data_IF_009866090392
#
_entry.id   IF_009866090392
#
_cell.length_a   1.000
_cell.length_b   1.000
_cell.length_c   1.000
_cell.angle_alpha   90.00
_cell.angle_beta   90.00
_cell.angle_gamma   90.00
#
_symmetry.space_group_name_H-M   'P 1'
#
loop_
_entity.id
_entity.type
_entity.pdbx_description
1 polymer ?
#
# COMPACT_ATOMS: atom_id res chain seq x y z
N UNK A 1 13.57 -0.53 19.14
CA UNK A 1 13.39 -0.60 17.38
C UNK A 1 12.47 0.52 17.25
N UNK A 2 12.85 1.34 16.32
CA UNK A 2 11.67 2.47 15.90
C UNK A 2 11.16 2.24 14.56
N UNK A 3 10.12 2.22 14.64
CA UNK A 3 9.55 1.74 12.81
C UNK A 3 8.64 3.41 12.55
N UNK A 4 8.95 3.44 11.23
CA UNK A 4 8.11 4.50 10.88
C UNK A 4 7.31 3.72 9.96
N UNK A 5 5.74 3.62 10.57
CA UNK A 5 4.50 3.06 9.85
C UNK A 5 3.44 3.45 8.94
N UNK A 6 4.32 4.41 7.98
CA UNK A 6 4.02 4.89 7.35
C UNK A 6 3.86 5.55 6.22
N UNK A 7 5.21 5.43 5.37
CA UNK A 7 5.53 5.88 4.31
C UNK A 7 5.32 5.30 2.89
N UNK A 8 5.66 6.21 1.84
CA UNK A 8 5.51 6.43 0.44
C UNK A 8 6.78 5.91 -0.63
N UNK A 9 6.50 5.20 -1.08
CA UNK A 9 7.27 5.82 -2.49
C UNK A 9 6.41 5.38 -4.03
N UNK A 10 7.02 5.79 -4.70
CA UNK A 10 6.50 5.79 -6.48
C UNK A 10 7.54 6.33 -7.33
N UNK A 11 7.32 5.90 -8.35
CA UNK A 11 7.88 6.55 -9.93
C UNK A 11 7.07 7.01 -10.69
N UNK A 12 7.17 7.88 -11.82
CA UNK A 12 6.36 8.75 -12.07
C UNK A 12 5.86 8.22 -13.54
N UNK A 13 6.85 7.01 -14.00
CA UNK A 13 6.49 6.12 -15.33
C UNK A 13 5.82 5.05 -15.65
N UNK A 14 5.22 4.87 -14.14
CA UNK A 14 4.40 4.02 -13.99
C UNK A 14 3.22 4.48 -14.37
N UNK A 15 2.51 5.79 -14.36
CA UNK A 15 1.42 6.85 -14.86
C UNK A 15 0.39 6.47 -14.35
N UNK A 16 0.09 5.54 -13.02
CA UNK A 16 -1.12 5.12 -12.15
C UNK A 16 -1.51 5.84 -11.12
N UNK A 17 -0.48 7.01 -10.84
CA UNK A 17 -0.64 8.27 -9.83
C UNK A 17 -1.40 9.79 -10.29
N UNK A 18 -2.80 9.65 -10.32
CA UNK A 18 -3.96 10.52 -10.91
C UNK A 18 -3.48 11.88 -10.10
N UNK A 19 -3.22 11.32 -8.81
CA UNK A 19 -3.66 13.03 -7.97
C UNK A 19 -1.96 13.42 -7.85
N UNK A 20 -0.48 12.80 -8.29
CA UNK A 20 0.26 13.37 -8.39
C UNK A 20 0.38 14.50 -9.97
N UNK A 21 0.38 15.70 -9.60
CA UNK A 21 0.64 16.41 -10.98
C UNK A 21 1.71 17.23 -10.73
N UNK A 22 2.30 18.10 -12.06
CA UNK A 22 3.45 18.59 -11.54
C UNK A 22 3.12 20.22 -10.77
N UNK A 23 1.87 20.38 -10.55
CA UNK A 23 1.48 21.52 -9.50
C UNK A 23 1.91 21.28 -8.37
N UNK A 24 2.03 19.96 -7.82
CA UNK A 24 2.85 19.46 -5.88
C UNK A 24 3.94 19.60 -6.21
N UNK A 25 4.74 20.42 -7.18
CA UNK A 25 6.02 20.75 -7.36
C UNK A 25 6.85 19.93 -6.41
N UNK A 26 7.78 20.02 -5.52
CA UNK A 26 8.80 18.84 -4.89
C UNK A 26 8.83 17.77 -4.43
N UNK A 27 7.48 17.38 -4.76
CA UNK A 27 7.18 15.82 -5.08
C UNK A 27 6.72 15.28 -6.16
N UNK A 28 6.85 16.26 -6.94
CA UNK A 28 6.78 15.36 -8.54
C UNK A 28 7.57 15.13 -8.75
N UNK A 29 8.25 14.20 -8.50
CA UNK A 29 9.38 13.31 -9.09
C UNK A 29 9.61 12.33 -8.39
N UNK A 30 10.67 11.13 -9.00
CA UNK A 30 10.28 9.86 -8.47
C UNK A 30 10.90 9.88 -6.43
N UNK A 31 10.01 9.35 -6.23
CA UNK A 31 10.56 9.71 -4.59
C UNK A 31 10.90 7.58 -4.08
N UNK A 32 12.44 7.04 -3.71
CA UNK A 32 12.69 6.07 -3.45
C UNK A 32 12.59 5.24 -2.26
N UNK A 33 13.18 4.54 -1.80
CA UNK A 33 13.01 3.67 -0.42
C UNK A 33 14.22 4.28 0.21
N UNK A 34 14.94 4.54 -0.61
CA UNK A 34 16.47 5.36 0.08
C UNK A 34 16.27 6.77 0.15
N UNK A 35 15.58 7.25 -0.37
CA UNK A 35 15.37 8.44 -0.38
C UNK A 35 14.67 8.91 1.05
N UNK A 36 13.33 8.22 1.80
CA UNK A 36 13.13 8.03 2.89
C UNK A 36 14.53 7.26 3.53
N UNK A 37 15.25 6.06 3.63
CA UNK A 37 16.00 6.10 4.33
C UNK A 37 17.12 7.14 5.06
N UNK A 38 17.55 7.66 4.02
CA UNK A 38 18.70 8.61 4.14
C UNK A 38 18.03 10.02 5.56
N UNK A 39 16.62 10.12 5.21
CA UNK A 39 15.64 11.10 5.72
C UNK A 39 15.77 10.28 7.35
N UNK A 40 15.13 9.26 7.31
CA UNK A 40 14.81 8.53 8.76
C UNK A 40 15.98 7.78 9.17
N UNK A 41 17.18 7.76 9.04
CA UNK A 41 18.49 6.98 9.84
C UNK A 41 18.88 7.96 10.68
N UNK A 42 18.87 9.38 10.63
CA UNK A 42 19.51 10.56 11.45
C UNK A 42 18.20 10.20 12.73
N UNK A 43 17.26 10.00 12.32
CA UNK A 43 15.77 10.03 13.63
C UNK A 43 16.09 8.85 14.43
N UNK A 44 17.05 7.49 14.06
CA UNK A 44 16.64 6.26 14.93
C UNK A 44 15.66 5.74 14.43
N UNK A 45 15.08 6.13 13.64
CA UNK A 45 14.43 4.71 12.61
C UNK A 45 14.81 3.69 11.93
N UNK A 46 15.03 2.47 12.30
CA UNK A 46 15.18 1.29 11.47
C UNK A 46 14.51 0.56 10.68
N UNK A 47 13.47 1.27 10.66
CA UNK A 47 12.75 0.43 9.41
C UNK A 47 11.04 0.80 9.15
N UNK A 48 10.65 0.66 8.24
CA UNK A 48 9.36 1.37 8.00
C UNK A 48 8.43 0.67 7.04
N UNK A 49 6.70 0.85 7.37
CA UNK A 49 6.20 0.17 6.68
C UNK A 49 5.37 1.03 4.88
N UNK A 50 5.98 0.64 4.44
CA UNK A 50 5.37 0.86 2.52
C UNK A 50 4.13 0.77 2.52
N UNK A 51 3.34 2.24 2.55
CA UNK A 51 1.95 2.26 2.14
C UNK A 51 1.61 2.43 0.65
N UNK A 52 1.01 1.91 -0.23
CA UNK A 52 0.16 1.93 -1.46
C UNK A 52 0.08 3.42 -1.57
N UNK A 53 0.09 4.00 -2.87
CA UNK A 53 -0.03 5.25 -3.32
C UNK A 53 -0.79 5.45 -4.40
N UNK A 54 -1.18 4.61 -4.88
CA UNK A 54 -2.25 4.41 -6.07
C UNK A 54 -3.34 3.11 -6.14
N UNK A 55 -4.53 3.64 -6.51
CA UNK A 55 -5.60 2.46 -6.52
C UNK A 55 -5.23 1.16 -7.01
N UNK A 56 -4.25 0.40 -7.51
CA UNK A 56 -3.83 -0.39 -8.64
C UNK A 56 -3.49 -1.52 -7.71
N UNK A 57 -3.71 -2.94 -8.52
CA UNK A 57 -2.79 -3.88 -7.95
C UNK A 57 -1.57 -4.16 -8.56
N UNK A 58 -1.04 -3.57 -9.96
CA UNK A 58 0.13 -3.54 -10.37
C UNK A 58 1.16 -2.43 -9.49
N UNK A 59 0.66 -1.31 -8.53
CA UNK A 59 0.97 -0.65 -7.33
C UNK A 59 0.94 -1.63 -5.98
N UNK A 60 0.67 -2.49 -5.34
CA UNK A 60 0.98 -4.00 -4.37
C UNK A 60 2.25 -4.30 -4.94
N UNK A 61 1.98 -4.75 -6.52
CA UNK A 61 3.26 -5.86 -7.01
C UNK A 61 4.36 -4.72 -6.85
N UNK A 62 4.36 -3.45 -7.43
CA UNK A 62 5.37 -2.59 -7.47
C UNK A 62 6.75 -2.34 -5.93
N UNK A 63 5.22 -2.44 -5.04
CA UNK A 63 5.56 -1.82 -3.58
C UNK A 63 6.28 -3.46 -2.69
N UNK A 64 6.01 -4.74 -3.31
CA UNK A 64 6.26 -5.77 -2.76
C UNK A 64 7.94 -6.24 -3.55
N UNK A 65 7.98 -5.72 -4.71
CA UNK A 65 9.00 -5.97 -5.02
C UNK A 65 10.35 -4.64 -4.55
N UNK A 66 9.88 -3.53 -4.39
CA UNK A 66 10.67 -2.24 -3.62
C UNK A 66 10.83 -3.48 -2.34
N UNK A 67 10.11 -3.96 -1.29
CA UNK A 67 10.47 -4.18 -0.16
C UNK A 67 11.24 -5.68 -0.07
N UNK A 68 11.45 -6.51 -1.61
CA UNK A 68 12.54 -7.26 -1.82
C UNK A 68 13.78 -6.90 -1.67
N UNK A 69 13.60 -5.82 -2.36
CA UNK A 69 15.40 -4.78 -3.12
C UNK A 69 15.75 -4.05 -1.81
N UNK A 70 14.53 -3.64 -1.13
CA UNK A 70 15.56 -2.97 0.18
C UNK A 70 14.85 -3.12 1.52
N UNK A 71 16.00 -4.12 2.55
CA UNK A 71 15.79 -4.87 3.69
C UNK A 71 14.93 -3.73 4.97
N UNK A 72 14.93 -2.91 5.08
CA UNK A 72 14.35 -1.61 5.61
C UNK A 72 13.21 -1.63 5.45
N UNK A 73 12.19 -1.79 4.66
CA UNK A 73 10.83 -1.59 4.73
C UNK A 73 10.57 -3.42 5.18
N UNK A 74 9.46 -3.10 6.07
CA UNK A 74 9.59 -4.17 6.98
C UNK A 74 8.42 -5.02 6.91
N UNK A 75 7.16 -3.90 5.96
CA UNK A 75 6.18 -4.41 5.84
C UNK A 75 5.31 -3.56 4.67
N UNK A 76 4.37 -3.78 3.44
CA UNK A 76 3.43 -3.27 2.69
C UNK A 76 2.40 -3.32 2.76
N UNK A 77 1.47 -2.24 2.54
CA UNK A 77 0.52 -2.20 2.28
C UNK A 77 -0.22 -1.99 1.21
N UNK A 78 -0.89 -3.05 0.68
CA UNK A 78 -0.71 -2.67 -0.44
C UNK A 78 -2.41 -2.36 -0.99
N UNK A 79 -2.70 -1.91 -2.02
CA UNK A 79 -4.15 -1.99 -3.02
C UNK A 79 -4.93 -3.29 -3.67
N UNK A 80 -6.07 -3.55 -3.49
CA UNK A 80 -6.93 -4.69 -4.12
C UNK A 80 -8.20 -4.17 -4.10
N UNK A 81 -9.17 -3.90 -4.98
CA UNK A 81 -10.13 -4.04 -5.24
C UNK A 81 -11.06 -4.86 -4.98
N UNK A 82 -11.65 -4.91 -3.39
CA UNK A 82 -12.19 -5.83 -2.94
C UNK A 82 -13.34 -6.07 -2.56
N UNK A 83 -14.11 -4.91 -3.53
CA UNK A 83 -15.53 -5.33 -4.39
C UNK A 83 -15.63 -6.43 -5.73
N UNK A 84 -14.29 -6.68 -6.12
CA UNK A 84 -14.17 -7.75 -7.40
C UNK A 84 -14.67 -9.03 -6.67
N UNK A 85 -15.06 -10.02 -7.83
CA UNK A 85 -16.09 -11.08 -7.52
C UNK A 85 -14.44 -12.29 -7.23
N UNK A 86 -13.76 -12.11 -7.67
CA UNK A 86 -11.90 -12.69 -7.57
C UNK A 86 -11.04 -12.14 -6.23
N UNK A 87 -11.39 -11.30 -5.41
CA UNK A 87 -10.90 -10.55 -4.54
C UNK A 87 -10.67 -11.54 -2.95
N UNK A 88 -11.34 -12.29 -2.87
CA UNK A 88 -10.59 -13.85 -2.06
C UNK A 88 -8.99 -14.49 -2.80
N UNK A 89 -9.28 -14.40 -3.71
CA UNK A 89 -8.61 -15.46 -4.53
C UNK A 89 -7.37 -14.54 -4.57
N UNK A 90 -7.41 -13.58 -5.10
CA UNK A 90 -6.56 -12.20 -5.00
C UNK A 90 -5.96 -11.79 -3.76
N UNK A 91 -6.78 -11.56 -2.83
CA UNK A 91 -5.89 -11.39 -1.49
C UNK A 91 -5.07 -12.69 -0.78
N UNK A 92 -5.42 -14.12 -1.23
CA UNK A 92 -4.49 -15.23 -0.68
C UNK A 92 -3.38 -15.06 -1.50
N UNK A 93 -3.23 -14.96 -2.42
CA UNK A 93 -2.32 -14.99 -3.82
C UNK A 93 -1.44 -13.94 -3.45
N UNK A 94 -1.89 -12.47 -3.30
CA UNK A 94 -0.97 -11.68 -2.44
C UNK A 94 -0.39 -11.47 -0.75
N UNK A 95 -0.98 -12.38 -0.58
CA UNK A 95 -0.86 -12.80 1.11
C UNK A 95 0.45 -13.88 0.93
N UNK A 96 0.94 -14.42 0.09
CA UNK A 96 2.07 -15.62 -0.15
C UNK A 96 3.33 -14.64 0.14
N UNK A 97 3.29 -13.43 0.15
CA UNK A 97 4.38 -12.44 0.03
C UNK A 97 4.58 -12.28 1.63
N UNK A 98 5.17 -12.67 2.26
CA UNK A 98 5.83 -12.72 3.27
C UNK A 98 5.97 -10.98 4.07
N UNK A 99 5.91 -9.72 3.15
CA UNK A 99 6.34 -8.31 3.23
C UNK A 99 4.78 -7.93 3.45
N UNK A 100 3.30 -8.42 2.63
CA UNK A 100 2.29 -8.06 2.84
C UNK A 100 1.55 -7.79 4.69
N UNK A 101 0.99 -7.04 4.73
CA UNK A 101 1.15 -6.63 5.73
C UNK A 101 -0.81 -6.33 6.01
N UNK A 102 -1.14 -5.40 5.07
CA UNK A 102 -2.27 -5.25 4.89
C UNK A 102 -2.76 -4.68 3.46
N UNK A 103 -3.96 -4.13 3.48
CA UNK A 103 -4.47 -3.50 2.22
C UNK A 103 -5.18 -2.34 2.50
N UNK A 104 -5.17 -1.31 1.93
CA UNK A 104 -6.15 -0.05 2.26
C UNK A 104 -6.51 0.44 1.03
N UNK A 105 -8.19 0.08 0.55
CA UNK A 105 -9.18 1.00 0.18
C UNK A 105 -8.83 2.64 0.42
N UNK A 106 -8.89 3.22 -0.48
CA UNK A 106 -8.43 4.77 -0.85
C UNK A 106 -10.09 5.57 -0.50
N UNK A 107 -10.19 5.14 0.83
CA UNK A 107 -12.11 5.75 1.10
C UNK A 107 -12.21 7.38 0.86
N UNK A 108 -11.04 7.97 0.47
CA UNK A 108 -11.31 9.55 0.67
C UNK A 108 -11.90 9.52 -0.33
N UNK A 109 -11.49 8.92 -2.43
CA UNK A 109 -11.99 9.17 -2.88
C UNK A 109 -13.25 8.25 -4.18
N UNK A 110 -13.50 7.63 -2.68
CA UNK A 110 -14.96 6.57 -3.06
C UNK A 110 -16.03 7.75 -2.65
N UNK A 111 -17.15 8.07 -3.64
CA UNK A 111 -17.77 8.77 -3.31
C UNK A 111 -19.57 7.98 -2.63
N UNK A 112 -19.40 7.04 -2.15
CA UNK A 112 -20.33 5.87 -1.47
C UNK A 112 -19.55 5.81 -0.05
N UNK A 113 -20.70 6.86 0.82
CA UNK A 113 -20.32 7.09 2.35
C UNK A 113 -20.66 5.42 2.89
N UNK A 114 -21.25 4.79 2.43
CA UNK A 114 -21.67 3.58 3.06
C UNK A 114 -20.65 2.26 2.41
N UNK A 115 -20.00 2.84 1.72
CA UNK A 115 -18.66 1.65 0.62
C UNK A 115 -18.19 0.44 1.90
N UNK A 116 -17.95 0.78 2.76
CA UNK A 116 -17.19 -0.30 3.27
C UNK A 116 -18.33 -0.78 4.49
N UNK A 117 -19.71 -0.58 4.43
CA UNK A 117 -20.75 -1.54 4.89
C UNK A 117 -21.43 -2.52 3.36
N UNK A 118 -21.12 -2.62 2.41
CA UNK A 118 -21.65 -2.90 1.48
C UNK A 118 -21.39 -4.48 1.99
N UNK A 119 -22.28 -5.74 1.65
CA UNK A 119 -22.20 -6.76 1.95
C UNK A 119 -21.39 -7.81 1.27
N UNK A 120 -20.93 -6.80 -0.01
CA UNK A 120 -19.68 -7.50 -1.26
C UNK A 120 -18.78 -7.52 -0.86
N UNK A 121 -18.05 -7.10 0.20
CA UNK A 121 -17.01 -6.41 1.21
C UNK A 121 -16.72 -7.91 1.67
N UNK A 122 -18.17 -8.60 2.13
CA UNK A 122 -17.82 -9.83 3.32
C UNK A 122 -17.00 -10.84 2.84
N UNK A 123 -16.65 -11.13 1.87
CA UNK A 123 -15.98 -12.23 0.94
C UNK A 123 -14.21 -11.35 1.30
N UNK A 124 -13.47 -10.46 0.80
CA UNK A 124 -12.67 -10.19 0.32
C UNK A 124 -12.02 -9.98 2.13
N UNK A 125 -12.94 -9.02 2.77
CA UNK A 125 -12.82 -8.37 4.57
C UNK A 125 -12.43 -10.27 5.40
N UNK A 126 -13.42 -10.97 4.91
CA UNK A 126 -12.60 -12.15 5.69
C UNK A 126 -11.33 -13.41 5.02
N UNK A 127 -11.25 -12.96 3.60
CA UNK A 127 -9.91 -13.21 3.11
C UNK A 127 -8.92 -12.70 3.75
N UNK A 128 -8.87 -11.82 3.88
CA UNK A 128 -7.87 -10.51 5.12
C UNK A 128 -7.45 -11.51 6.52
N UNK A 129 -8.79 -11.46 6.84
CA UNK A 129 -8.85 -12.27 8.08
C UNK A 129 -8.30 -13.52 8.57
N UNK A 130 -8.62 -14.32 7.45
CA UNK A 130 -8.27 -15.59 7.44
C UNK A 130 -6.43 -15.70 6.91
N UNK A 131 -5.62 -14.58 6.16
CA UNK A 131 -4.20 -14.25 5.63
C UNK A 131 -3.80 -13.56 7.03
N UNK A 132 -4.59 -12.97 8.02
CA UNK A 132 -3.81 -12.66 8.79
C UNK A 132 -3.47 -11.00 8.55
N UNK A 133 -4.40 -10.17 7.65
CA UNK A 133 -3.61 -8.91 6.89
C UNK A 133 -4.70 -8.22 7.65
N UNK A 134 -4.00 -6.88 7.84
CA UNK A 134 -5.22 -5.78 8.42
C UNK A 134 -5.47 -4.72 6.91
N UNK A 135 -6.62 -4.16 7.67
CA UNK A 135 -7.00 -3.13 6.89
C UNK A 135 -6.72 -1.95 7.35
N UNK A 136 -6.18 -0.98 6.66
CA UNK A 136 -5.82 0.18 6.83
C UNK A 136 -6.92 1.40 6.10
N UNK A 137 -7.42 1.74 7.08
CA UNK A 137 -8.45 2.96 6.88
C UNK A 137 -8.19 4.32 7.01
N UNK A 138 -8.62 4.95 5.78
CA UNK A 138 -8.05 6.46 6.07
C UNK A 138 -9.30 7.60 6.74
#
# INVERSE_FOLDING_TARGET
MSIDAHFHCWQLDRGDYSWLTPALGPIYRDERVTDWQQQATPHGVTGGVLVQAAPTEAETHFLLAQANANPVVLGVVGWLDLLAPDAPECTASLARHPRLKGLRPMLQDISDPQWILQPALAAALRAMEDQGLVLDAL
#
